data_IF_771072036980
#
_entry.id   IF_771072036980
#
_cell.length_a   1.000
_cell.length_b   1.000
_cell.length_c   1.000
_cell.angle_alpha   90.00
_cell.angle_beta   90.00
_cell.angle_gamma   90.00
#
_symmetry.space_group_name_H-M   'P 1'
#
loop_
_entity.id
_entity.type
_entity.pdbx_description
1 polymer ?
#
# COMPACT_ATOMS: atom_id res chain seq x y z
N UNK A 1 8.39 1.08 -15.79
CA UNK A 1 8.04 0.30 -14.41
C UNK A 1 6.90 1.33 -13.21
N UNK A 2 6.19 1.21 -12.49
CA UNK A 2 6.28 2.22 -11.60
C UNK A 2 5.79 1.84 -10.34
N UNK A 3 6.62 2.75 -9.38
CA UNK A 3 6.75 2.68 -7.60
C UNK A 3 6.41 3.90 -6.85
N UNK A 4 4.92 3.45 -6.53
CA UNK A 4 4.71 4.17 -5.62
C UNK A 4 4.79 3.90 -4.25
N UNK A 5 5.27 5.31 -3.32
CA UNK A 5 5.81 5.15 -2.29
C UNK A 5 5.13 6.02 -1.33
N UNK A 6 3.95 5.47 0.00
CA UNK A 6 3.39 6.52 0.60
C UNK A 6 3.95 6.10 2.05
N UNK A 7 4.35 7.41 2.61
CA UNK A 7 4.89 7.52 3.43
C UNK A 7 4.10 8.79 4.52
N UNK A 8 3.74 8.00 5.85
CA UNK A 8 3.37 8.89 6.83
C UNK A 8 4.10 9.94 7.27
N UNK A 9 3.89 10.96 8.38
CA UNK A 9 4.71 12.04 9.15
C UNK A 9 5.79 11.78 9.85
N UNK A 10 6.31 10.50 9.62
CA UNK A 10 7.17 9.95 10.28
C UNK A 10 7.72 10.38 12.14
N UNK A 11 8.64 10.75 12.39
CA UNK A 11 8.92 11.52 13.41
C UNK A 11 7.98 12.28 14.26
N UNK A 12 7.51 13.37 13.35
CA UNK A 12 5.80 13.79 13.67
C UNK A 12 4.54 13.51 13.67
N UNK A 13 4.90 12.43 13.52
CA UNK A 13 3.50 11.20 13.45
C UNK A 13 3.10 11.34 15.01
N UNK A 14 1.65 11.72 15.58
CA UNK A 14 1.29 11.90 16.91
C UNK A 14 1.12 10.34 17.58
N UNK A 15 1.69 10.04 18.51
CA UNK A 15 1.95 8.92 18.87
C UNK A 15 0.55 7.77 18.64
N UNK A 16 0.56 7.24 18.44
CA UNK A 16 -0.45 5.79 17.79
C UNK A 16 -1.49 5.70 19.12
N UNK A 17 -2.85 6.07 19.25
CA UNK A 17 -4.05 6.06 20.32
C UNK A 17 -3.54 4.46 21.21
N UNK A 18 -3.84 4.12 22.12
CA UNK A 18 -3.05 3.20 22.57
C UNK A 18 -4.11 2.25 22.20
N UNK A 19 -3.83 0.97 21.11
CA UNK A 19 -4.37 0.14 20.01
C UNK A 19 -5.14 -0.59 21.37
N UNK A 20 -6.61 -0.31 21.38
CA UNK A 20 -7.52 -1.38 21.32
C UNK A 20 -7.02 -2.33 20.17
N UNK A 21 -6.32 -3.57 20.54
CA UNK A 21 -6.36 -4.87 19.52
C UNK A 21 -8.25 -5.19 18.80
N UNK A 22 -7.37 -4.59 17.56
CA UNK A 22 -8.72 -4.81 15.86
C UNK A 22 -8.98 -4.32 14.82
N UNK A 23 -7.85 -3.53 14.51
CA UNK A 23 -7.51 -3.08 13.66
C UNK A 23 -7.64 -3.67 12.38
N UNK A 24 -8.53 -3.78 11.80
CA UNK A 24 -9.30 -5.14 10.55
C UNK A 24 -7.90 -5.10 9.36
N UNK A 25 -7.31 -6.60 9.14
CA UNK A 25 -6.36 -6.93 8.23
C UNK A 25 -7.24 -6.83 6.65
N UNK A 26 -8.59 -5.88 6.84
CA UNK A 26 -9.37 -6.04 5.57
C UNK A 26 -8.66 -4.82 4.10
N UNK A 27 -8.69 -4.07 4.91
CA UNK A 27 -7.64 -2.86 3.62
C UNK A 27 -6.67 -3.21 3.27
N UNK A 28 -5.91 -4.00 3.85
CA UNK A 28 -4.35 -4.63 3.33
C UNK A 28 -5.17 -5.30 3.08
N UNK A 29 -5.64 -7.04 2.96
CA UNK A 29 -6.19 -7.62 1.93
C UNK A 29 -6.71 -7.10 1.00
N UNK A 30 -7.08 -6.04 0.70
CA UNK A 30 -7.74 -5.04 -0.32
C UNK A 30 -6.91 -4.72 -1.17
N UNK A 31 -5.52 -4.35 -0.60
CA UNK A 31 -4.50 -3.35 -1.57
C UNK A 31 -3.59 -4.80 -1.96
N UNK A 32 -3.48 -5.82 -1.16
CA UNK A 32 -2.82 -6.59 -1.94
C UNK A 32 -3.33 -7.55 -3.06
N UNK A 33 -4.42 -7.89 -2.22
CA UNK A 33 -5.64 -8.55 -3.91
C UNK A 33 -5.43 -7.74 -5.16
N UNK A 34 -5.72 -6.68 -5.19
CA UNK A 34 -5.54 -5.34 -6.06
C UNK A 34 -4.12 -4.79 -6.76
N UNK A 35 -3.16 -5.55 -6.04
CA UNK A 35 -1.56 -5.36 -6.43
C UNK A 35 -1.17 -6.67 -7.09
N UNK A 36 -1.60 -7.43 -6.87
CA UNK A 36 -1.41 -8.86 -6.92
C UNK A 36 -2.12 -9.02 -8.70
N UNK A 37 -3.52 -9.35 -8.19
CA UNK A 37 -4.47 -9.61 -9.33
C UNK A 37 -4.43 -8.86 -10.42
N UNK A 38 -4.96 -7.68 -10.02
CA UNK A 38 -5.45 -6.21 -10.80
C UNK A 38 -4.12 -5.89 -11.86
N UNK A 39 -2.83 -5.47 -10.81
CA UNK A 39 -1.96 -5.41 -11.47
C UNK A 39 -0.54 -5.80 -11.76
N UNK A 40 -0.66 -6.80 -11.49
CA UNK A 40 0.48 -8.01 -11.26
C UNK A 40 1.65 -7.44 -11.04
N UNK A 41 1.73 -7.16 -9.58
CA UNK A 41 2.91 -6.01 -8.96
C UNK A 41 2.79 -6.86 -7.72
N UNK A 42 3.36 -6.12 -7.02
CA UNK A 42 4.33 -6.52 -5.66
C UNK A 42 3.44 -5.02 -4.09
N UNK A 43 3.39 -5.64 -3.33
CA UNK A 43 3.04 -4.47 -2.49
C UNK A 43 3.61 -5.15 -0.96
N UNK A 44 4.32 -3.73 -0.33
CA UNK A 44 5.26 -3.81 0.66
C UNK A 44 4.42 -2.92 2.09
N UNK A 45 4.63 -3.09 3.21
CA UNK A 45 4.03 -2.40 4.50
C UNK A 45 5.08 -2.52 5.40
N UNK A 46 5.95 -1.43 5.68
CA UNK A 46 7.17 -1.55 6.58
C UNK A 46 6.58 -0.71 7.35
N UNK A 47 7.01 -1.29 8.51
CA UNK A 47 7.00 -0.26 9.84
C UNK A 47 8.20 -0.02 10.51
N UNK A 48 9.18 0.68 10.66
CA UNK A 48 10.17 1.06 11.95
C UNK A 48 9.49 1.99 12.79
N UNK A 49 10.65 2.01 13.54
CA UNK A 49 10.28 3.17 14.62
C UNK A 49 10.09 4.26 14.34
N UNK A 50 10.29 4.85 13.00
CA UNK A 50 10.19 6.19 13.04
C UNK A 50 9.04 6.75 11.93
N UNK A 51 8.79 5.50 11.12
CA UNK A 51 8.37 6.50 9.49
C UNK A 51 7.46 4.57 9.37
N UNK A 52 5.71 4.76 9.11
CA UNK A 52 5.22 3.72 7.95
C UNK A 52 5.15 4.08 6.81
N UNK A 53 5.76 3.11 6.07
CA UNK A 53 5.57 2.99 4.69
C UNK A 53 5.16 2.15 3.66
N UNK A 54 4.55 2.57 2.69
CA UNK A 54 3.32 1.56 2.12
C UNK A 54 4.45 1.62 0.56
N UNK A 55 4.67 0.14 0.25
CA UNK A 55 5.11 0.76 -1.24
C UNK A 55 4.60 -0.43 -2.03
N UNK A 56 4.20 0.31 -3.59
CA UNK A 56 3.55 -0.70 -4.69
C UNK A 56 4.31 -0.23 -5.82
N UNK A 57 4.87 -1.66 -6.33
CA UNK A 57 5.80 -1.84 -7.53
C UNK A 57 5.14 -2.20 -8.69
N UNK A 58 4.49 -1.84 -9.73
CA UNK A 58 4.27 -2.83 -11.03
C UNK A 58 4.56 -2.55 -12.17
N UNK A 59 4.25 -3.61 -13.21
CA UNK A 59 4.63 -2.23 -14.70
C UNK A 59 3.41 -2.00 -15.07
N UNK A 60 4.01 -0.99 -15.91
CA UNK A 60 2.66 0.19 -17.10
C UNK A 60 1.74 -0.83 -17.62
N UNK A 61 0.72 -1.06 -17.37
CA UNK A 61 -0.31 -1.93 -18.76
C UNK A 61 -0.58 -0.17 -19.43
N UNK A 62 -0.77 -0.54 -20.64
CA UNK A 62 -1.50 0.47 -21.56
C UNK A 62 -2.72 -0.06 -21.04
N UNK A 63 -4.03 0.95 -20.53
CA UNK A 63 -5.03 0.36 -20.62
C UNK A 63 -5.10 0.15 -22.23
N UNK A 64 -5.55 -1.05 -22.42
CA UNK A 64 -6.60 -1.66 -23.49
C UNK A 64 -7.48 -1.01 -23.29
N UNK A 65 -7.29 0.32 -24.70
CA UNK A 65 -8.56 0.45 -24.95
C UNK A 65 -10.09 -0.34 -25.35
N UNK A 66 -11.09 -0.45 -24.47
CA UNK A 66 -12.20 -1.25 -25.10
C UNK A 66 -12.22 -0.04 -26.32
N UNK A 67 -11.96 -0.63 -27.71
CA UNK A 67 -12.44 -0.58 -28.70
C UNK A 67 -13.56 -0.77 -29.08
N UNK A 68 -14.74 -0.39 -29.03
CA UNK A 68 -16.20 -0.46 -29.40
C UNK A 68 -16.35 -1.13 -30.62
#
# INVERSE_FOLDING_TARGET
MVLIEVRDDGPNHPEPPRRTSGGSGLGLQIIETLVKDDLGGSFYLGRDTEWVRAQVAFSQRRAMSDDE
#
